data_IF_898539597533
#
_entry.id   IF_898539597533
#
_cell.length_a   1.000
_cell.length_b   1.000
_cell.length_c   1.000
_cell.angle_alpha   90.00
_cell.angle_beta   90.00
_cell.angle_gamma   90.00
#
_symmetry.space_group_name_H-M   'P 1'
#
loop_
_entity.id
_entity.type
_entity.pdbx_description
1 polymer ?
#
# COMPACT_ATOMS: atom_id res chain seq x y z
N UNK A 1 6.56 -6.14 0.92
CA UNK A 1 6.54 -5.32 2.28
C UNK A 1 4.76 -5.00 2.27
N UNK A 2 4.09 -5.67 3.56
CA UNK A 2 3.04 -5.31 3.51
C UNK A 2 2.43 -4.18 3.82
N UNK A 3 1.70 -3.20 3.07
CA UNK A 3 0.73 -2.10 3.44
C UNK A 3 -0.01 -2.14 4.36
N UNK A 4 -0.62 -1.23 4.87
CA UNK A 4 -1.67 -0.66 5.77
C UNK A 4 -2.55 0.13 5.48
N UNK A 5 -4.06 0.15 5.34
CA UNK A 5 -5.05 1.27 4.74
C UNK A 5 -5.69 1.72 5.81
N UNK A 6 -6.00 2.62 6.35
CA UNK A 6 -6.90 3.36 7.21
C UNK A 6 -7.91 3.20 6.41
N UNK A 7 -9.05 3.02 6.60
CA UNK A 7 -10.49 2.84 5.86
C UNK A 7 -11.58 3.65 6.54
N UNK A 8 -12.53 4.42 6.12
CA UNK A 8 -13.10 5.28 6.55
C UNK A 8 -15.03 4.99 5.81
N UNK A 9 -15.77 3.82 6.31
CA UNK A 9 -16.38 3.08 5.44
C UNK A 9 -15.48 2.89 4.11
N UNK A 10 -15.95 2.91 2.88
CA UNK A 10 -15.47 2.75 1.88
C UNK A 10 -14.49 3.48 1.32
N UNK A 11 -14.27 4.24 1.83
CA UNK A 11 -12.74 5.73 1.40
C UNK A 11 -11.63 5.10 2.13
N UNK A 12 -10.51 5.21 1.77
CA UNK A 12 -9.34 5.18 2.22
C UNK A 12 -8.59 6.40 2.48
N UNK A 13 -8.61 6.57 4.14
CA UNK A 13 -8.12 8.01 4.50
C UNK A 13 -6.28 8.28 4.54
N UNK A 14 -6.28 6.73 4.80
CA UNK A 14 -4.68 6.83 4.73
C UNK A 14 -3.80 5.75 4.57
N UNK A 15 -2.33 5.42 4.25
CA UNK A 15 -1.78 4.45 3.80
C UNK A 15 -0.72 4.56 4.25
N UNK A 16 -0.04 3.11 4.89
CA UNK A 16 1.48 3.45 5.68
C UNK A 16 2.18 2.11 5.78
N UNK A 17 2.98 1.76 5.62
CA UNK A 17 4.13 0.83 5.32
C UNK A 17 3.95 -0.05 6.65
N UNK A 18 4.04 0.64 7.93
CA UNK A 18 4.19 -0.03 9.37
C UNK A 18 2.70 0.08 9.71
N UNK A 19 1.92 -0.99 10.42
CA UNK A 19 0.82 -1.16 11.45
C UNK A 19 0.74 -0.17 12.47
N UNK A 20 1.90 -0.12 13.21
CA UNK A 20 2.17 1.07 14.24
C UNK A 20 1.91 2.36 13.70
N UNK A 21 2.14 2.87 12.49
CA UNK A 21 1.80 3.80 11.55
C UNK A 21 0.33 4.35 11.34
N UNK A 22 -0.63 3.52 10.91
CA UNK A 22 -2.08 2.95 10.72
C UNK A 22 -2.52 3.04 11.77
N UNK A 23 -2.19 2.19 13.03
CA UNK A 23 -2.86 2.30 14.40
C UNK A 23 -2.90 3.86 15.12
N UNK A 24 -1.83 4.08 15.03
CA UNK A 24 -1.63 6.00 15.41
C UNK A 24 -2.43 6.81 15.00
N UNK A 25 -2.85 6.31 13.53
CA UNK A 25 -3.32 7.34 12.64
C UNK A 25 -4.98 7.05 13.02
N UNK A 26 -5.32 6.03 12.93
CA UNK A 26 -6.87 5.66 13.59
C UNK A 26 -7.21 5.70 14.96
N UNK A 27 -6.30 5.57 15.82
CA UNK A 27 -6.93 6.43 16.66
C UNK A 27 -6.78 7.47 17.21
N UNK A 28 -5.96 8.46 16.89
CA UNK A 28 -6.12 10.01 16.67
C UNK A 28 -7.37 10.05 15.82
N UNK A 29 -7.60 9.77 14.43
CA UNK A 29 -9.10 10.46 14.04
C UNK A 29 -10.84 9.49 14.69
N UNK A 30 -10.07 8.36 15.55
CA UNK A 30 -11.10 8.39 16.34
C UNK A 30 -11.73 8.95 17.53
N UNK A 31 -10.10 9.86 18.30
CA UNK A 31 -10.36 10.55 18.74
C UNK A 31 -11.20 11.98 18.46
N UNK A 32 -11.26 12.34 17.29
CA UNK A 32 -11.79 13.02 16.62
C UNK A 32 -12.95 13.02 16.37
N UNK A 33 -14.26 11.57 16.78
CA UNK A 33 -14.77 11.12 16.40
C UNK A 33 -15.21 11.01 14.77
N UNK A 34 -13.89 10.40 14.29
CA UNK A 34 -14.10 10.19 12.75
C UNK A 34 -13.90 8.41 13.31
N UNK A 35 -15.21 7.45 12.26
CA UNK A 35 -15.18 5.88 12.66
C UNK A 35 -14.16 5.89 11.46
N UNK A 36 -13.25 5.02 11.87
CA UNK A 36 -12.20 4.57 10.79
C UNK A 36 -11.69 3.26 11.18
N UNK A 37 -10.56 2.45 10.52
CA UNK A 37 -10.33 1.21 10.97
C UNK A 37 -9.36 0.92 10.20
N UNK A 38 -8.80 0.11 10.42
CA UNK A 38 -7.15 -0.32 9.70
C UNK A 38 -7.14 -1.64 9.41
N UNK A 39 -7.17 -1.69 8.18
CA UNK A 39 -7.78 -2.88 6.79
C UNK A 39 -5.47 -3.29 6.34
N UNK A 40 -5.33 -4.51 6.60
CA UNK A 40 -4.10 -4.87 5.82
C UNK A 40 -4.32 -4.97 4.49
N UNK A 41 -3.30 -4.34 3.52
CA UNK A 41 -3.51 -4.15 2.21
C UNK A 41 -2.65 -5.26 1.51
N UNK A 42 -3.78 -6.20 0.80
CA UNK A 42 -3.44 -7.07 0.13
C UNK A 42 -3.31 -6.73 -1.34
N UNK A 43 -3.61 -5.64 -1.82
CA UNK A 43 -2.94 -5.39 -3.27
C UNK A 43 -1.54 -5.81 -3.11
N UNK A 44 -1.90 -6.56 -3.82
CA UNK A 44 -0.43 -7.55 -4.90
C UNK A 44 -0.54 -6.58 -6.11
N UNK A 45 0.87 -5.69 -5.95
CA UNK A 45 1.20 -4.76 -6.94
C UNK A 45 2.20 -5.38 -7.99
N UNK A 46 0.99 -5.79 -8.68
CA UNK A 46 1.35 -6.90 -10.28
C UNK A 46 2.35 -5.27 -10.86
N UNK A 47 3.44 -5.65 -10.85
CA UNK A 47 4.32 -4.26 -11.41
C UNK A 47 4.34 -5.24 -12.69
N UNK A 48 3.26 -4.89 -14.05
CA UNK A 48 4.06 -5.54 -15.25
C UNK A 48 6.00 -5.14 -15.66
N UNK A 49 6.23 -6.38 -16.02
CA UNK A 49 7.64 -6.42 -16.53
C UNK A 49 7.68 -5.89 -17.70
N UNK A 50 9.00 -4.32 -17.92
CA UNK A 50 8.69 -3.97 -18.79
C UNK A 50 9.73 -4.45 -19.72
N UNK A 51 9.35 -5.09 -21.01
CA UNK A 51 10.37 -5.40 -22.03
C UNK A 51 10.78 -4.25 -22.86
N UNK A 52 12.62 -4.31 -23.31
CA UNK A 52 13.05 -3.17 -23.72
C UNK A 52 12.47 -3.51 -25.32
N UNK A 53 12.05 -2.38 -25.76
CA UNK A 53 11.57 -2.92 -27.26
C UNK A 53 12.70 -3.17 -28.38
N UNK A 54 14.23 -2.25 -28.01
CA UNK A 54 15.13 -2.75 -29.18
C UNK A 54 16.08 -3.99 -28.56
N UNK A 55 15.79 -4.59 -27.48
CA UNK A 55 16.71 -5.69 -27.50
C UNK A 55 15.67 -6.97 -26.97
N UNK A 56 14.83 -6.47 -26.90
CA UNK A 56 13.54 -7.70 -26.05
C UNK A 56 13.82 -8.50 -24.66
N UNK A 57 14.16 -7.74 -24.25
CA UNK A 57 14.91 -8.31 -22.94
C UNK A 57 14.11 -7.24 -21.72
N UNK A 58 14.09 -7.85 -20.30
CA UNK A 58 13.26 -7.23 -19.30
C UNK A 58 14.41 -6.37 -18.98
N UNK A 59 13.29 -4.84 -18.45
CA UNK A 59 14.21 -3.98 -17.82
C UNK A 59 14.58 -4.52 -16.40
N UNK A 60 15.72 -4.32 -15.96
CA UNK A 60 15.77 -4.56 -14.59
C UNK A 60 16.80 -6.07 -14.32
N UNK A 61 16.64 -6.79 -15.38
CA UNK A 61 16.93 -8.33 -14.93
C UNK A 61 18.82 -8.10 -15.23
N UNK A 62 19.13 -7.75 -14.06
CA UNK A 62 20.60 -8.06 -13.99
C UNK A 62 20.65 -9.74 -14.08
N UNK A 63 21.39 -10.19 -15.58
CA UNK A 63 21.23 -11.84 -15.49
C UNK A 63 22.65 -12.02 -14.82
N UNK A 64 22.23 -13.12 -13.85
CA UNK A 64 23.42 -13.67 -12.99
C UNK A 64 24.68 -14.19 -13.77
#
# INVERSE_FOLDING_TARGET
MKQHKVMMGECVLYQAAQLSHARRFAAARRAEGVDCHVVPDTTTRNRRVRINALTGKPYGRRTP
#
